data_IF_429502804003
#
_entry.id   IF_429502804003
#
_cell.length_a   1.000
_cell.length_b   1.000
_cell.length_c   1.000
_cell.angle_alpha   90.00
_cell.angle_beta   90.00
_cell.angle_gamma   90.00
#
_symmetry.space_group_name_H-M   'P 1'
#
loop_
_entity.id
_entity.type
_entity.pdbx_description
1 polymer ?
#
# COMPACT_ATOMS: atom_id res chain seq x y z
N UNK A 1 39.61 62.87 -28.95
CA UNK A 1 39.50 63.03 -29.90
C UNK A 1 40.26 62.35 -30.68
N UNK A 2 39.15 61.76 -31.99
CA UNK A 2 39.49 60.96 -32.84
C UNK A 2 39.40 59.35 -32.79
N UNK A 3 38.30 59.13 -34.11
CA UNK A 3 38.31 58.85 -34.89
C UNK A 3 36.83 58.40 -35.74
N UNK A 4 36.24 58.44 -36.41
CA UNK A 4 35.36 57.82 -37.03
C UNK A 4 36.01 57.29 -38.21
N UNK A 5 35.33 56.24 -39.00
CA UNK A 5 34.38 55.76 -40.06
C UNK A 5 33.88 54.64 -40.08
N UNK A 6 32.51 54.85 -40.41
CA UNK A 6 31.98 55.05 -41.84
C UNK A 6 31.91 53.75 -42.52
N UNK A 7 31.01 52.46 -42.48
CA UNK A 7 30.04 52.18 -43.23
C UNK A 7 31.17 51.48 -44.41
N UNK A 8 29.90 50.31 -44.58
CA UNK A 8 29.87 50.00 -46.47
C UNK A 8 28.83 48.74 -46.06
N UNK A 9 27.75 48.96 -47.38
CA UNK A 9 26.48 48.34 -47.77
C UNK A 9 27.13 46.67 -48.17
N UNK A 10 26.20 45.67 -47.69
CA UNK A 10 25.21 45.58 -49.20
C UNK A 10 23.98 44.61 -48.85
N UNK A 11 23.24 44.96 -48.74
CA UNK A 11 22.54 44.27 -50.30
C UNK A 11 22.10 42.02 -50.32
N UNK A 12 20.72 41.67 -50.01
CA UNK A 12 20.72 41.09 -50.63
C UNK A 12 20.63 39.31 -49.95
N UNK A 13 19.85 38.59 -50.32
CA UNK A 13 20.01 37.26 -50.38
C UNK A 13 19.13 36.71 -49.26
N UNK A 14 17.66 35.80 -49.67
CA UNK A 14 17.11 34.91 -49.19
C UNK A 14 18.10 33.74 -48.95
N UNK A 15 18.03 33.31 -47.50
CA UNK A 15 17.94 32.21 -47.09
C UNK A 15 17.35 31.72 -45.53
N UNK A 16 16.46 30.51 -46.53
CA UNK A 16 15.50 29.83 -45.56
C UNK A 16 16.09 28.76 -44.45
N UNK A 17 16.17 29.12 -43.18
CA UNK A 17 16.63 28.76 -42.27
C UNK A 17 15.24 28.13 -42.00
N UNK A 18 15.43 26.46 -42.11
CA UNK A 18 14.38 25.23 -41.24
C UNK A 18 14.88 25.50 -39.88
N UNK A 19 13.97 25.44 -39.12
CA UNK A 19 13.93 25.38 -37.14
C UNK A 19 14.09 24.56 -36.90
N UNK A 20 15.24 24.12 -36.38
CA UNK A 20 15.70 22.15 -35.58
C UNK A 20 14.25 22.79 -34.36
N UNK A 21 13.71 21.63 -34.07
CA UNK A 21 12.88 21.35 -33.27
C UNK A 21 13.04 21.47 -31.60
N UNK A 22 12.29 22.41 -30.58
CA UNK A 22 13.09 22.57 -29.23
C UNK A 22 12.73 21.01 -28.62
N UNK A 23 12.96 20.10 -28.07
CA UNK A 23 12.86 19.00 -27.03
C UNK A 23 12.83 19.91 -25.96
N UNK A 24 11.46 20.27 -25.32
CA UNK A 24 10.90 20.52 -23.93
C UNK A 24 11.26 19.48 -23.20
N UNK A 25 12.55 19.27 -22.61
CA UNK A 25 12.54 18.86 -21.27
C UNK A 25 12.60 19.59 -20.05
N UNK A 26 11.29 18.60 -19.32
CA UNK A 26 10.60 19.63 -18.17
C UNK A 26 11.67 19.64 -17.19
N UNK A 27 10.82 21.11 -16.69
CA UNK A 27 10.90 22.29 -15.66
C UNK A 27 10.25 21.34 -14.31
N UNK A 28 10.25 20.25 -13.60
CA UNK A 28 9.68 20.01 -12.46
C UNK A 28 10.25 20.24 -11.32
N UNK A 29 9.64 21.65 -11.00
CA UNK A 29 10.19 22.08 -9.63
C UNK A 29 8.28 22.39 -9.02
N UNK A 30 7.89 21.80 -8.47
CA UNK A 30 6.39 21.94 -7.63
C UNK A 30 6.22 20.74 -6.76
N UNK A 31 6.16 20.44 -5.20
CA UNK A 31 5.06 20.13 -4.05
C UNK A 31 6.45 19.18 -3.24
N UNK A 32 6.76 19.90 -2.51
CA UNK A 32 6.90 19.06 -1.20
C UNK A 32 5.61 18.36 -0.70
N UNK A 33 5.62 17.28 -0.76
CA UNK A 33 4.71 16.62 -0.23
C UNK A 33 4.42 16.36 1.58
N UNK A 34 4.31 17.34 1.48
CA UNK A 34 3.77 17.71 3.12
C UNK A 34 1.89 16.84 3.23
N UNK A 35 2.44 15.76 3.27
CA UNK A 35 1.17 14.68 3.39
C UNK A 35 0.86 15.10 4.56
N UNK A 36 -0.25 15.91 5.13
CA UNK A 36 -0.94 16.39 6.84
C UNK A 36 -1.42 14.94 6.72
N UNK A 37 -0.88 13.45 7.88
CA UNK A 37 -1.70 12.92 7.60
C UNK A 37 -2.96 12.75 8.20
N UNK A 38 -3.77 12.66 7.42
CA UNK A 38 -5.34 12.91 7.27
C UNK A 38 -5.49 11.35 8.25
N UNK A 39 -5.75 11.51 9.66
CA UNK A 39 -6.53 10.27 10.17
C UNK A 39 -6.98 9.66 9.67
N UNK A 40 -6.41 8.64 8.61
CA UNK A 40 -7.12 7.44 8.30
C UNK A 40 -8.15 6.62 8.97
N UNK A 41 -9.11 7.45 8.37
CA UNK A 41 -10.52 7.01 8.85
C UNK A 41 -10.87 5.35 9.47
N UNK A 42 -10.78 5.26 10.26
CA UNK A 42 -11.05 3.24 10.67
C UNK A 42 -12.60 3.52 10.73
N UNK A 43 -12.29 2.65 9.58
CA UNK A 43 -14.09 2.05 9.00
C UNK A 43 -14.33 0.71 9.55
N UNK A 44 -15.70 0.94 10.18
CA UNK A 44 -15.91 -0.13 11.14
C UNK A 44 -15.85 -1.27 10.44
N UNK A 45 -16.21 -1.77 8.88
CA UNK A 45 -15.83 -2.99 8.44
C UNK A 45 -14.17 -3.55 8.25
N UNK A 46 -12.83 -2.48 8.41
CA UNK A 46 -11.83 -2.95 8.27
C UNK A 46 -11.84 -3.39 9.63
N UNK A 47 -12.37 -2.89 11.15
CA UNK A 47 -12.11 -2.74 12.13
C UNK A 47 -12.35 -4.28 12.63
N UNK A 48 -13.90 -4.58 12.03
CA UNK A 48 -14.30 -6.23 12.10
C UNK A 48 -13.69 -7.24 11.44
N UNK A 49 -12.79 -6.64 10.24
CA UNK A 49 -11.85 -7.89 9.54
C UNK A 49 -10.48 -8.05 10.35
N UNK A 50 -10.03 -7.16 10.89
CA UNK A 50 -8.51 -7.08 11.91
C UNK A 50 -9.13 -7.80 13.13
N UNK A 51 -10.39 -7.54 13.93
CA UNK A 51 -10.48 -8.59 14.90
C UNK A 51 -11.19 -9.78 14.64
N UNK A 52 -11.86 -10.31 13.23
CA UNK A 52 -12.11 -11.31 13.06
C UNK A 52 -10.55 -12.30 12.69
N UNK A 53 -9.85 -11.16 12.39
CA UNK A 53 -8.30 -12.34 12.33
C UNK A 53 -7.84 -12.66 13.23
N UNK A 54 -7.93 -11.98 14.18
CA UNK A 54 -7.35 -11.75 15.85
C UNK A 54 -7.99 -12.71 16.53
N UNK A 55 -9.41 -13.04 16.65
CA UNK A 55 -9.84 -13.97 16.91
C UNK A 55 -9.78 -15.44 16.24
N UNK A 56 -8.95 -15.73 15.43
CA UNK A 56 -9.01 -16.85 14.42
C UNK A 56 -7.65 -17.10 14.40
N UNK A 57 -6.55 -16.17 14.84
CA UNK A 57 -5.39 -16.93 15.39
C UNK A 57 -5.26 -16.69 16.86
N UNK A 58 -5.75 -16.27 18.08
CA UNK A 58 -5.82 -15.74 19.39
C UNK A 58 -6.38 -17.69 19.97
N UNK A 59 -7.53 -18.11 19.07
CA UNK A 59 -8.05 -19.34 19.52
C UNK A 59 -7.02 -20.30 19.18
N UNK A 60 -6.56 -20.72 18.01
CA UNK A 60 -5.65 -21.65 18.03
C UNK A 60 -4.42 -21.69 18.88
N UNK A 61 -4.04 -20.36 19.23
CA UNK A 61 -2.78 -20.30 20.39
C UNK A 61 -3.18 -20.86 21.46
N UNK A 62 -4.57 -20.35 21.60
CA UNK A 62 -5.01 -21.01 22.77
C UNK A 62 -5.46 -22.65 22.63
N UNK A 63 -5.57 -23.42 21.88
CA UNK A 63 -5.74 -24.77 21.77
C UNK A 63 -4.21 -25.12 21.82
N UNK A 64 -3.35 -24.72 20.96
CA UNK A 64 -2.01 -25.16 21.49
C UNK A 64 -1.28 -24.83 22.99
N UNK A 65 -1.45 -23.67 23.50
CA UNK A 65 -0.71 -23.45 24.85
C UNK A 65 -1.69 -24.37 25.96
N UNK A 66 -3.30 -24.51 25.78
CA UNK A 66 -4.01 -25.73 26.68
C UNK A 66 -3.19 -27.55 26.30
N UNK A 67 -2.85 -27.68 25.40
CA UNK A 67 -3.10 -29.07 25.24
C UNK A 67 -3.70 -30.04 24.65
N UNK A 68 -5.20 -29.32 24.37
CA UNK A 68 -6.32 -29.54 24.22
C UNK A 68 -6.40 -30.56 22.74
N UNK A 69 -5.10 -30.38 21.92
CA UNK A 69 -5.15 -31.29 20.52
C UNK A 69 -3.22 -31.42 20.56
N UNK A 70 -3.04 -32.67 19.99
CA UNK A 70 -1.24 -32.67 19.79
C UNK A 70 -0.60 -31.54 19.24
N UNK A 71 0.83 -31.62 19.37
CA UNK A 71 1.72 -30.53 19.04
C UNK A 71 1.81 -31.19 17.66
N UNK A 72 1.53 -32.37 17.39
CA UNK A 72 1.80 -32.58 15.60
C UNK A 72 1.00 -31.78 14.86
N UNK A 73 -0.26 -31.83 15.36
CA UNK A 73 -1.62 -31.17 14.47
C UNK A 73 -1.44 -29.66 14.33
N UNK A 74 -0.32 -29.01 14.44
CA UNK A 74 0.27 -27.21 14.67
C UNK A 74 1.34 -26.88 13.83
N UNK A 75 0.54 -26.16 12.99
CA UNK A 75 1.59 -25.93 12.09
C UNK A 75 2.04 -24.20 12.41
N UNK A 76 3.39 -24.06 12.74
CA UNK A 76 4.13 -22.58 12.96
C UNK A 76 3.95 -21.71 11.61
N UNK A 77 3.02 -20.52 11.82
CA UNK A 77 3.24 -19.62 11.06
C UNK A 77 3.54 -18.33 11.07
N UNK A 78 4.34 -17.35 10.59
CA UNK A 78 4.44 -15.86 10.66
C UNK A 78 3.21 -14.70 10.46
N UNK A 79 2.79 -14.21 11.40
CA UNK A 79 1.75 -13.15 11.59
C UNK A 79 2.08 -12.36 12.67
N UNK A 80 1.75 -10.69 12.18
CA UNK A 80 1.79 -9.66 12.66
C UNK A 80 3.11 -9.66 13.40
N UNK A 81 4.10 -10.21 12.66
CA UNK A 81 5.74 -10.31 13.19
C UNK A 81 5.46 -11.02 14.33
N UNK A 82 4.59 -11.87 14.76
CA UNK A 82 5.37 -12.93 15.39
C UNK A 82 4.87 -14.24 14.75
N UNK A 83 5.26 -15.62 15.75
CA UNK A 83 5.17 -16.78 15.19
C UNK A 83 4.01 -17.34 15.95
N UNK A 84 3.06 -17.65 15.32
CA UNK A 84 1.54 -17.97 15.79
C UNK A 84 1.01 -19.80 15.25
N UNK A 85 0.90 -20.10 16.43
CA UNK A 85 0.73 -21.67 15.48
C UNK A 85 -0.97 -21.85 15.06
N UNK A 86 -1.13 -22.43 14.37
CA UNK A 86 -2.52 -22.63 13.59
C UNK A 86 -2.70 -24.32 13.63
N UNK A 87 -3.82 -25.23 13.55
CA UNK A 87 -4.12 -26.18 13.64
C UNK A 87 -4.22 -27.00 12.02
N UNK A 88 -3.97 -27.84 11.60
CA UNK A 88 -4.00 -28.15 10.32
C UNK A 88 -5.08 -29.20 9.96
N UNK A 89 -5.68 -29.77 10.78
CA UNK A 89 -6.49 -30.34 10.51
C UNK A 89 -7.86 -29.73 10.08
N UNK A 90 -8.44 -30.44 9.15
CA UNK A 90 -9.69 -29.61 8.42
C UNK A 90 -10.77 -29.64 8.97
N UNK A 91 -11.36 -30.57 10.40
CA UNK A 91 -12.67 -30.65 10.91
C UNK A 91 -12.94 -29.80 12.25
N UNK A 92 -11.08 -29.19 12.67
CA UNK A 92 -11.40 -28.37 13.57
C UNK A 92 -11.32 -26.75 12.72
N UNK A 93 -10.47 -26.82 12.07
CA UNK A 93 -10.70 -25.88 11.04
C UNK A 93 -11.84 -25.30 10.67
N UNK A 94 -13.04 -26.00 10.37
CA UNK A 94 -13.79 -25.94 9.58
C UNK A 94 -14.67 -25.07 11.02
N UNK A 95 -14.77 -26.02 12.38
CA UNK A 95 -15.96 -25.38 13.37
C UNK A 95 -15.33 -23.81 13.48
N UNK A 96 -13.77 -23.60 13.54
CA UNK A 96 -13.29 -22.64 13.69
C UNK A 96 -13.87 -21.35 13.31
N UNK A 97 -13.67 -21.86 11.41
CA UNK A 97 -14.65 -21.23 10.71
C UNK A 97 -15.71 -20.37 11.18
N UNK A 98 -16.47 -21.44 11.33
CA UNK A 98 -18.35 -21.07 11.81
C UNK A 98 -18.15 -20.04 12.62
N UNK A 99 -17.74 -20.02 13.72
CA UNK A 99 -17.13 -19.43 15.14
C UNK A 99 -16.68 -17.88 14.33
N UNK A 100 -16.04 -17.72 13.75
CA UNK A 100 -15.13 -16.43 12.86
C UNK A 100 -16.32 -15.62 12.52
N UNK A 101 -17.09 -16.83 11.00
CA UNK A 101 -17.85 -15.86 10.63
C UNK A 101 -19.36 -15.28 11.30
N UNK A 102 -19.75 -15.64 12.48
CA UNK A 102 -20.23 -15.53 13.38
C UNK A 102 -19.96 -14.39 14.11
N UNK A 103 -18.40 -13.84 14.49
CA UNK A 103 -18.20 -12.75 14.69
C UNK A 103 -18.09 -11.78 13.72
N UNK A 104 -17.66 -11.75 12.55
CA UNK A 104 -17.73 -11.06 11.66
C UNK A 104 -19.03 -10.50 11.39
N UNK A 105 -20.01 -11.53 11.11
CA UNK A 105 -21.52 -11.34 10.76
C UNK A 105 -22.12 -10.85 12.19
N UNK A 106 -22.20 -10.26 12.76
CA UNK A 106 -23.66 -9.57 13.79
C UNK A 106 -24.81 -9.47 12.93
N UNK A 107 -25.25 -10.99 13.03
CA UNK A 107 -26.69 -11.39 12.32
C UNK A 107 -27.60 -11.31 13.61
N UNK A 108 -28.05 -10.91 14.81
CA UNK A 108 -28.34 -10.75 15.83
C UNK A 108 -28.61 -8.85 15.73
N UNK A 109 -30.34 -8.75 15.82
CA UNK A 109 -30.80 -7.26 15.47
C UNK A 109 -31.15 -7.37 13.94
N UNK A 110 -32.13 -8.63 13.50
CA UNK A 110 -33.32 -7.78 12.87
C UNK A 110 -34.64 -8.34 13.46
#
# INVERSE_FOLDING_TARGET
>A
MSSVPTSRRTAGGTATRVRPARTETANKTTATDTTTKTKKRINLAGSTAVISDYFHYAINCILFQRAIYQQSDFKMVKKFGLNMMIVEDESIAEYLKKIVDQVRVNRAWS
#
